data_IF_060162559967
#
_entry.id   IF_060162559967
#
_cell.length_a   1.000
_cell.length_b   1.000
_cell.length_c   1.000
_cell.angle_alpha   90.00
_cell.angle_beta   90.00
_cell.angle_gamma   90.00
#
_symmetry.space_group_name_H-M   'P 1'
#
loop_
_entity.id
_entity.type
_entity.pdbx_description
1 polymer ?
#
# COMPACT_ATOMS: atom_id res chain seq x y z
N UNK A 1 -6.79 2.04 19.53
CA UNK A 1 -7.20 1.81 18.37
C UNK A 1 -7.98 3.31 18.08
N UNK A 2 -8.32 4.43 19.18
CA UNK A 2 -8.79 5.57 18.18
C UNK A 2 -9.31 6.05 17.34
N UNK A 3 -8.08 6.73 17.25
CA UNK A 3 -7.51 7.72 15.96
C UNK A 3 -7.38 6.85 14.25
N UNK A 4 -7.47 5.46 14.27
CA UNK A 4 -7.38 4.82 12.94
C UNK A 4 -8.76 5.12 12.39
N UNK A 5 -9.43 4.57 13.47
CA UNK A 5 -11.71 4.40 13.62
C UNK A 5 -11.64 5.59 12.72
N UNK A 6 -11.38 6.84 12.77
CA UNK A 6 -11.51 7.88 11.79
C UNK A 6 -11.91 7.68 10.67
N UNK A 7 -10.41 6.92 10.32
CA UNK A 7 -10.74 6.70 8.60
C UNK A 7 -11.47 6.13 8.11
N UNK A 8 -12.15 4.82 8.96
CA UNK A 8 -12.66 3.41 8.02
C UNK A 8 -13.93 4.34 7.56
N UNK A 9 -14.20 3.51 6.38
CA UNK A 9 -15.64 3.70 5.70
C UNK A 9 -17.01 3.42 6.95
N UNK A 10 -17.84 4.76 6.57
CA UNK A 10 -18.55 4.79 7.43
C UNK A 10 -20.32 4.02 6.70
N UNK A 11 -20.37 3.95 5.12
CA UNK A 11 -21.14 3.49 4.44
C UNK A 11 -20.83 2.36 4.15
N UNK A 12 -21.91 1.79 2.72
CA UNK A 12 -21.60 0.68 2.15
C UNK A 12 -21.26 1.32 0.93
N UNK A 13 -21.55 2.58 0.93
CA UNK A 13 -21.20 3.45 -0.96
C UNK A 13 -19.85 2.73 -1.00
N UNK A 14 -19.49 2.13 -2.30
CA UNK A 14 -18.53 1.46 -2.74
C UNK A 14 -17.51 2.77 -3.53
N UNK A 15 -18.04 3.88 -4.04
CA UNK A 15 -17.59 5.13 -4.66
C UNK A 15 -16.72 5.46 -3.29
N UNK A 16 -17.77 6.04 -2.96
CA UNK A 16 -17.02 7.06 -1.48
C UNK A 16 -16.19 6.09 -0.89
N UNK A 17 -16.41 4.90 -0.23
CA UNK A 17 -15.48 3.92 0.22
C UNK A 17 -13.85 4.07 -0.37
N UNK A 18 -14.04 3.90 -1.66
CA UNK A 18 -12.76 3.59 -2.32
C UNK A 18 -12.29 5.08 -2.54
N UNK A 19 -12.83 5.67 -2.71
CA UNK A 19 -12.25 7.46 -3.16
C UNK A 19 -11.20 7.75 -1.49
N UNK A 20 -11.95 7.48 -0.41
CA UNK A 20 -11.27 7.58 1.04
C UNK A 20 -10.66 6.88 1.21
N UNK A 21 -10.56 5.89 0.58
CA UNK A 21 -9.19 5.06 0.43
C UNK A 21 -7.99 5.29 -0.37
N UNK A 22 -8.54 5.51 -1.45
CA UNK A 22 -7.54 6.68 -2.52
C UNK A 22 -6.50 7.68 -1.64
N UNK A 23 -7.31 8.33 -1.09
CA UNK A 23 -6.88 9.65 -0.49
C UNK A 23 -5.91 8.89 1.10
N UNK A 24 -6.03 7.69 1.37
CA UNK A 24 -5.61 7.49 2.71
C UNK A 24 -4.24 6.72 1.84
N UNK A 25 -4.43 5.87 1.04
CA UNK A 25 -3.51 5.15 0.15
C UNK A 25 -2.26 5.93 -0.79
N UNK A 26 -2.37 7.53 -0.86
CA UNK A 26 -1.74 8.53 -1.08
C UNK A 26 -0.97 8.99 -0.16
N UNK A 27 -1.16 9.48 1.03
CA UNK A 27 -0.46 9.44 2.25
C UNK A 27 0.04 8.80 2.40
N UNK A 28 -0.52 7.45 2.81
CA UNK A 28 1.06 6.30 2.71
C UNK A 28 1.59 6.24 2.00
N UNK A 29 1.48 6.32 0.99
CA UNK A 29 2.60 6.42 -0.63
C UNK A 29 3.42 7.57 -0.30
N UNK A 30 3.16 8.31 0.00
CA UNK A 30 4.20 9.94 0.38
C UNK A 30 4.96 9.52 1.35
N UNK A 31 4.43 9.24 2.30
CA UNK A 31 5.26 9.11 3.79
C UNK A 31 6.18 7.97 3.58
N UNK A 32 5.52 6.51 3.01
CA UNK A 32 6.36 5.68 3.28
C UNK A 32 7.37 5.70 1.84
N UNK A 33 7.17 6.58 0.51
CA UNK A 33 8.29 6.99 0.19
C UNK A 33 9.26 7.83 0.58
N UNK A 34 8.92 8.98 1.51
CA UNK A 34 10.08 9.27 2.01
C UNK A 34 11.04 8.85 2.71
N UNK A 35 10.15 7.99 3.51
CA UNK A 35 10.87 6.94 4.51
C UNK A 35 11.76 6.40 3.71
N UNK A 36 11.26 5.64 2.66
CA UNK A 36 12.43 4.74 1.99
C UNK A 36 13.17 5.37 0.84
N UNK A 37 13.25 6.82 0.61
CA UNK A 37 14.20 7.44 0.12
C UNK A 37 15.51 7.96 1.34
N UNK A 38 15.01 8.36 2.36
CA UNK A 38 15.90 8.77 3.56
C UNK A 38 16.63 7.26 3.62
N UNK A 39 15.95 6.23 4.08
CA UNK A 39 16.59 5.16 4.81
C UNK A 39 17.28 4.45 3.56
N UNK A 40 17.00 4.27 2.25
CA UNK A 40 18.34 4.08 1.13
C UNK A 40 19.29 4.60 0.20
N UNK A 41 19.29 6.40 1.16
CA UNK A 41 19.96 7.00 0.88
C UNK A 41 21.10 7.01 1.60
N UNK A 42 20.92 7.05 2.86
CA UNK A 42 21.75 6.28 4.63
C UNK A 42 22.11 5.41 4.17
N UNK A 43 21.71 4.15 3.84
CA UNK A 43 22.39 3.21 3.18
C UNK A 43 23.21 2.95 2.15
N UNK A 44 23.15 3.89 1.29
CA UNK A 44 23.38 4.31 0.24
C UNK A 44 25.44 5.16 0.55
N UNK A 45 24.65 6.22 1.39
CA UNK A 45 25.89 6.90 2.47
C UNK A 45 27.32 5.69 2.85
N UNK A 46 26.11 5.09 3.70
CA UNK A 46 27.47 4.10 4.49
C UNK A 46 27.94 2.82 3.63
N UNK A 47 27.77 2.42 2.69
CA UNK A 47 27.95 1.68 1.07
C UNK A 47 29.26 2.60 0.93
N UNK A 48 29.18 3.80 0.90
CA UNK A 48 30.60 4.85 0.03
C UNK A 48 31.43 4.87 1.20
N UNK A 49 31.09 4.94 2.46
CA UNK A 49 32.71 4.77 3.04
C UNK A 49 33.63 3.55 3.60
N UNK A 50 33.00 2.32 2.63
CA UNK A 50 33.46 1.17 2.18
C UNK A 50 32.84 -0.30 3.45
N UNK A 51 31.63 0.33 4.01
CA UNK A 51 30.67 -0.76 4.98
C UNK A 51 29.85 -1.53 3.85
N UNK A 52 30.00 -3.01 3.51
CA UNK A 52 29.37 -3.67 2.99
C UNK A 52 27.94 -3.65 3.69
N UNK A 53 27.24 -3.05 3.69
CA UNK A 53 25.71 -3.07 4.50
C UNK A 53 24.50 -3.69 3.64
N UNK A 54 23.97 -4.86 3.57
CA UNK A 54 22.72 -5.32 3.16
C UNK A 54 21.56 -4.11 2.87
N UNK A 55 21.13 -3.81 1.69
CA UNK A 55 19.79 -2.89 1.37
C UNK A 55 18.48 -3.59 2.55
N UNK A 56 18.20 -2.05 3.43
CA UNK A 56 17.06 -2.64 4.70
C UNK A 56 15.95 -3.22 3.49
N UNK A 57 15.61 -4.37 3.08
CA UNK A 57 14.29 -4.39 2.76
C UNK A 57 13.42 -4.87 3.60
N UNK A 58 14.15 -5.72 4.06
CA UNK A 58 13.52 -6.57 5.57
C UNK A 58 12.73 -5.48 6.21
N UNK A 59 13.46 -4.59 7.02
CA UNK A 59 13.21 -3.52 7.87
C UNK A 59 12.40 -2.72 7.37
N UNK A 60 12.03 -2.42 6.06
CA UNK A 60 10.92 -1.81 5.56
C UNK A 60 9.69 -2.43 4.92
N UNK A 61 9.44 -3.30 5.26
CA UNK A 61 8.88 -4.75 4.43
C UNK A 61 7.65 -5.11 6.02
N UNK A 62 8.83 -4.79 7.19
CA UNK A 62 8.45 -5.48 8.13
C UNK A 62 7.45 -4.18 9.14
N UNK A 63 7.88 -3.18 8.87
CA UNK A 63 7.83 -1.78 9.35
C UNK A 63 6.40 -0.88 8.72
N UNK A 64 6.84 -0.85 7.51
CA UNK A 64 5.61 -0.02 6.72
C UNK A 64 5.14 -1.27 5.80
N UNK A 65 5.45 -2.17 5.08
CA UNK A 65 4.60 -3.08 4.06
C UNK A 65 3.66 -3.84 4.60
N UNK A 66 3.94 -4.70 5.85
CA UNK A 66 2.89 -5.46 6.51
C UNK A 66 1.90 -5.03 7.67
N UNK A 67 2.27 -3.60 8.18
CA UNK A 67 1.59 -2.57 8.90
C UNK A 67 0.37 -2.15 7.83
N UNK A 68 0.69 -1.61 6.45
CA UNK A 68 -0.21 -1.13 5.66
C UNK A 68 -0.94 -2.14 5.21
N UNK A 69 -0.67 -3.90 4.69
CA UNK A 69 -1.73 -4.88 3.86
C UNK A 69 -2.85 -4.89 5.40
N UNK A 70 -2.06 -5.25 7.00
CA UNK A 70 -3.28 -5.11 7.93
C UNK A 70 -4.35 -3.83 7.88
N UNK A 71 -3.84 -2.68 7.60
CA UNK A 71 -4.65 -1.45 7.46
C UNK A 71 -5.63 -1.89 6.60
N UNK A 72 -5.03 -2.38 5.33
CA UNK A 72 -6.05 -2.60 3.93
C UNK A 72 -7.14 -3.42 4.34
N UNK A 73 -6.52 -4.77 4.80
CA UNK A 73 -7.66 -5.85 5.51
C UNK A 73 -8.52 -5.18 6.97
N UNK A 74 -8.05 -4.64 7.53
CA UNK A 74 -9.47 -4.10 8.79
C UNK A 74 -10.38 -2.88 8.19
N UNK A 75 -9.61 -2.34 6.83
CA UNK A 75 -10.60 -0.77 6.11
C UNK A 75 -11.69 -2.15 5.25
N UNK A 76 -11.23 -3.16 4.72
CA UNK A 76 -11.72 -3.76 4.40
C UNK A 76 -13.35 -4.38 4.91
N UNK A 77 -12.62 -4.84 6.01
CA UNK A 77 -13.55 -6.11 7.18
C UNK A 77 -14.44 -4.36 7.82
N UNK A 78 -14.00 -3.20 8.10
CA UNK A 78 -15.21 -2.12 8.47
C UNK A 78 -15.96 -1.63 7.62
N UNK A 79 -15.56 -2.20 5.60
CA UNK A 79 -16.49 -1.88 4.43
C UNK A 79 -17.63 -3.26 4.52
N UNK A 80 -16.91 -3.96 4.31
CA UNK A 80 -18.09 -5.49 4.86
C UNK A 80 -18.97 -5.45 5.31
N UNK A 81 -18.85 -5.22 7.04
CA UNK A 81 -19.68 -5.23 8.13
C UNK A 81 -20.81 -4.26 7.75
N UNK A 82 -20.30 -3.49 7.36
CA UNK A 82 -21.98 -2.55 6.89
C UNK A 82 -22.47 -3.25 5.20
N UNK A 83 -21.71 -3.45 4.25
CA UNK A 83 -22.45 -4.02 3.52
C UNK A 83 -23.11 -5.52 3.87
N UNK A 84 -24.11 -5.23 3.53
CA UNK A 84 -24.72 -7.32 3.41
C UNK A 84 -25.17 -7.85 1.99
N UNK A 85 -24.87 -7.42 0.97
CA UNK A 85 -24.65 -7.79 -0.22
C UNK A 85 -23.59 -7.83 -0.88
N UNK A 86 -23.29 -8.94 -1.69
CA UNK A 86 -22.00 -8.71 -2.83
C UNK A 86 -20.91 -8.53 -2.20
N UNK A 87 -20.52 -8.73 -1.02
CA UNK A 87 -19.33 -8.01 -0.53
C UNK A 87 -18.17 -8.35 -1.43
N UNK A 88 -17.82 -9.43 -2.10
CA UNK A 88 -16.74 -9.70 -2.74
C UNK A 88 -16.40 -8.62 -3.94
N UNK A 89 -17.86 -9.27 -4.74
CA UNK A 89 -17.57 -7.69 -5.74
C UNK A 89 -17.60 -6.69 -5.49
N UNK A 90 -18.42 -5.37 -4.32
CA UNK A 90 -18.31 -4.53 -3.89
C UNK A 90 -16.94 -4.40 -3.42
N UNK A 91 -16.64 -5.24 -2.36
CA UNK A 91 -14.98 -5.01 -2.16
C UNK A 91 -13.85 -5.04 -2.97
N UNK A 92 -13.98 -5.75 -3.80
CA UNK A 92 -12.91 -5.55 -5.06
C UNK A 92 -13.11 -4.33 -5.83
N UNK A 93 -14.36 -3.56 -5.62
CA UNK A 93 -14.56 -2.53 -6.41
C UNK A 93 -13.72 -0.98 -5.58
N UNK A 94 -14.08 -1.50 -4.14
CA UNK A 94 -13.38 -0.75 -3.05
C UNK A 94 -11.51 -0.99 -2.91
N UNK A 95 -11.52 -1.86 -3.21
CA UNK A 95 -10.02 -2.27 -3.41
C UNK A 95 -9.12 -2.00 -4.64
N UNK A 96 -10.02 -1.85 -5.94
CA UNK A 96 -9.61 -1.24 -6.67
C UNK A 96 -9.16 0.33 -7.36
N UNK A 97 -10.33 0.61 -6.56
CA UNK A 97 -10.38 2.44 -6.82
C UNK A 97 -9.28 2.66 -5.24
N UNK A 98 -9.82 2.08 -4.39
CA UNK A 98 -8.76 2.91 -3.58
C UNK A 98 -7.26 2.68 -3.42
N UNK A 99 -6.70 1.64 -4.69
CA UNK A 99 -5.42 1.86 -4.74
C UNK A 99 -4.91 2.38 -6.36
N UNK A 100 -5.98 2.68 -6.45
CA UNK A 100 -5.41 3.60 -7.67
C UNK A 100 -4.23 4.84 -8.00
N UNK A 101 -3.70 5.37 -6.67
CA UNK A 101 -2.36 6.44 -6.77
C UNK A 101 -1.52 4.97 -7.07
N UNK A 102 -1.30 3.79 -6.67
CA UNK A 102 -0.20 2.67 -6.50
C UNK A 102 -0.34 2.27 -8.00
N UNK A 103 -1.51 2.00 -8.72
CA UNK A 103 -1.04 2.02 -10.11
C UNK A 103 -0.99 3.15 -10.95
N UNK A 104 -1.25 4.57 -10.50
CA UNK A 104 -0.77 5.41 -11.31
C UNK A 104 1.15 5.57 -11.01
N UNK A 105 1.08 5.66 -9.64
CA UNK A 105 2.23 5.67 -9.62
C UNK A 105 4.05 4.70 -10.82
N UNK A 106 2.69 3.59 -10.51
CA UNK A 106 3.79 2.54 -11.03
C UNK A 106 3.84 3.08 -13.09
N UNK A 107 2.65 3.39 -13.15
CA UNK A 107 2.38 3.54 -14.36
C UNK A 107 3.22 4.97 -14.97
N UNK A 108 3.53 5.68 -14.00
CA UNK A 108 4.21 7.51 -14.08
C UNK A 108 5.78 6.36 -14.40
N UNK A 109 6.26 5.73 -13.33
CA UNK A 109 7.41 5.14 -13.29
C UNK A 109 8.15 4.29 -14.47
N UNK A 110 7.08 3.48 -15.25
CA UNK A 110 7.34 2.73 -16.49
C UNK A 110 7.41 3.80 -17.70
N UNK A 111 6.53 4.67 -17.66
CA UNK A 111 6.52 5.42 -18.83
C UNK A 111 7.69 6.50 -18.72
N UNK A 112 7.75 7.01 -17.29
CA UNK A 112 8.93 8.22 -17.51
C UNK A 112 10.49 7.14 -17.49
N UNK A 113 10.18 6.45 -17.77
CA UNK A 113 12.08 5.83 -17.89
C UNK A 113 12.68 5.41 -16.75
N UNK A 114 12.61 5.78 -15.19
CA UNK A 114 12.76 5.73 -14.09
C UNK A 114 13.52 5.50 -14.06
N UNK A 115 14.00 3.80 -14.22
CA UNK A 115 14.82 2.94 -14.46
C UNK A 115 16.32 3.37 -14.93
N UNK A 116 16.32 4.03 -15.99
CA UNK A 116 17.61 5.21 -16.42
C UNK A 116 18.15 5.98 -15.54
N UNK A 117 17.81 6.29 -14.60
CA UNK A 117 17.81 7.48 -13.28
C UNK A 117 18.33 6.76 -11.84
N UNK A 118 18.35 5.42 -11.36
CA UNK A 118 18.52 4.93 -10.46
C UNK A 118 19.66 3.74 -10.56
N UNK A 119 19.90 3.56 -9.42
CA UNK A 119 21.05 2.32 -9.40
C UNK A 119 20.19 0.92 -9.76
N UNK A 120 20.18 0.43 -11.13
CA UNK A 120 19.17 -0.97 -11.51
C UNK A 120 19.30 -1.95 -10.12
N UNK A 121 19.53 -2.06 -8.94
CA UNK A 121 19.36 -2.79 -7.90
C UNK A 121 18.19 -2.33 -7.20
N UNK A 122 18.63 -0.83 -6.68
CA UNK A 122 18.03 -0.17 -6.13
C UNK A 122 16.38 0.22 -6.89
N UNK A 123 16.46 0.01 -8.33
CA UNK A 123 15.04 0.14 -9.11
C UNK A 123 14.38 -0.96 -9.04
N UNK A 124 15.16 -2.18 -8.93
CA UNK A 124 14.54 -3.71 -9.38
C UNK A 124 13.49 -3.81 -8.26
N UNK A 125 14.46 -3.44 -6.58
CA UNK A 125 14.03 -3.78 -5.72
C UNK A 125 12.83 -2.23 -5.44
N UNK A 126 12.83 -1.45 -5.39
CA UNK A 126 11.42 -0.43 -5.27
C UNK A 126 10.48 -0.93 -5.80
N UNK A 127 10.69 -0.95 -7.09
CA UNK A 127 9.87 -1.39 -8.46
C UNK A 127 9.14 -2.53 -8.11
N UNK A 128 9.59 -3.93 -7.58
CA UNK A 128 9.01 -5.40 -7.09
C UNK A 128 8.41 -4.80 -5.83
N UNK A 129 8.93 -4.27 -4.88
CA UNK A 129 7.61 -3.92 -3.84
C UNK A 129 6.61 -3.03 -3.91
N UNK A 130 6.47 -2.39 -5.05
CA UNK A 130 5.19 -1.50 -5.45
C UNK A 130 4.49 -2.24 -6.13
N UNK A 131 4.27 -3.44 -7.32
CA UNK A 131 4.18 -4.13 -7.98
C UNK A 131 3.47 -4.90 -7.00
N UNK A 132 4.14 -5.55 -6.58
CA UNK A 132 3.68 -6.44 -4.80
C UNK A 132 3.05 -5.34 -4.13
N UNK A 133 2.51 -4.36 -3.91
CA UNK A 133 1.86 -3.44 -2.88
C UNK A 133 0.42 -3.30 -3.77
N UNK A 134 0.48 -2.84 -4.85
CA UNK A 134 -0.59 -2.80 -5.78
C UNK A 134 -1.25 -3.83 -6.04
N UNK A 135 -0.69 -4.93 -6.30
CA UNK A 135 -2.01 -6.75 -6.05
C UNK A 135 -2.11 -7.06 -4.74
N UNK A 136 -1.14 -6.92 -3.85
CA UNK A 136 -1.85 -7.64 -2.70
C UNK A 136 -2.40 -6.87 -1.44
N UNK A 137 -2.09 -5.62 -1.71
CA UNK A 137 -3.05 -4.49 -1.12
C UNK A 137 -5.14 -4.60 -1.50
N UNK A 138 -4.94 -4.48 -2.61
CA UNK A 138 -6.58 -5.31 -2.93
C UNK A 138 -7.15 -6.19 -3.17
N UNK A 139 -6.53 -6.80 -2.68
CA UNK A 139 -6.51 -8.29 -2.33
C UNK A 139 -7.05 -8.62 -0.86
N UNK A 140 -6.21 -7.72 0.16
CA UNK A 140 -6.43 -7.69 1.30
C UNK A 140 -7.90 -6.94 1.96
N UNK A 141 -7.81 -5.80 1.29
CA UNK A 141 -9.70 -5.29 0.88
C UNK A 141 -10.10 -6.02 0.40
N UNK A 142 -10.27 -6.84 -0.15
CA UNK A 142 -11.43 -7.76 -0.50
C UNK A 142 -11.50 -8.75 0.44
N UNK A 143 -10.22 -9.74 1.17
CA UNK A 143 -10.54 -10.42 1.88
C UNK A 143 -11.08 -9.80 3.35
N UNK A 144 -10.75 -9.06 3.68
CA UNK A 144 -11.29 -8.37 4.68
C UNK A 144 -12.74 -8.01 4.80
N UNK A 145 -12.92 -7.60 3.55
CA UNK A 145 -14.65 -7.00 3.16
C UNK A 145 -15.63 -8.75 2.92
N UNK A 146 -14.83 -9.82 2.65
CA UNK A 146 -15.47 -10.90 3.61
C UNK A 146 -15.58 -11.49 4.97
N UNK A 147 -14.75 -10.74 5.01
CA UNK A 147 -14.42 -11.96 7.00
C UNK A 147 -15.71 -11.53 7.69
N UNK A 148 -16.24 -12.58 8.39
CA UNK A 148 -17.21 -12.55 8.59
C UNK A 148 -16.78 -13.18 10.12
N UNK A 149 -16.75 -12.21 10.87
CA UNK A 149 -16.70 -12.69 12.26
C UNK A 149 -17.86 -13.73 12.65
N UNK A 150 -17.83 -14.85 12.87
CA UNK A 150 -18.33 -16.10 13.10
C UNK A 150 -18.32 -15.56 14.61
N UNK A 151 -19.96 -14.97 14.43
CA UNK A 151 -20.74 -15.00 16.05
C UNK A 151 -21.05 -16.05 16.77
#
# INVERSE_FOLDING_TARGET
MGFIERYFPKTDNFLLAGIKLALLDLVFLTGSGVIAFALFSLVGMVRRVGIPIPLPVWLFSLFLVIPYYVFCFEYGRAYGSRNKTRRVFRGFLVGFLGHTPNFALLFVLIQGEFYKYFDPQIWRIIFTMLEMISIVAPIMVVLGATDRKQK
#
